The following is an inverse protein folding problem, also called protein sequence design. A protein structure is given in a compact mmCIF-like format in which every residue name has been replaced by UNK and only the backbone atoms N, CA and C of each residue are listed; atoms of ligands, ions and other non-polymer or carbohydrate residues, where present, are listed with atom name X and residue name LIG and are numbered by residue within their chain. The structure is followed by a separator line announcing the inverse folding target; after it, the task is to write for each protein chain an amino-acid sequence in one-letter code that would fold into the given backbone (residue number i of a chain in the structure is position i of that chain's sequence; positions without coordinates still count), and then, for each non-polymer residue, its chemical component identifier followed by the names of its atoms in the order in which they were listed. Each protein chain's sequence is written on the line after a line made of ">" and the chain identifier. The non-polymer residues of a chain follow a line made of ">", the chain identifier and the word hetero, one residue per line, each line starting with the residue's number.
data_IF_472431713810
#
_entry.id   IF_472431713810
#
_cell.length_a   1.000
_cell.length_b   1.000
_cell.length_c   1.000
_cell.angle_alpha   90.00
_cell.angle_beta   90.00
_cell.angle_gamma   90.00
#
_symmetry.space_group_name_H-M   'P 1'
#
loop_
_entity.id
_entity.type
_entity.pdbx_description
1 polymer ?
#
# COMPACT_ATOMS: atom_id res chain seq x y z
N UNK A 1 -10.02 21.99 17.57
CA UNK A 1 -8.92 22.26 16.09
C UNK A 1 -8.98 21.93 15.21
N UNK A 2 -9.44 22.53 14.07
CA UNK A 2 -9.36 22.03 12.48
C UNK A 2 -7.82 21.49 12.21
N UNK A 3 -8.35 20.39 11.83
CA UNK A 3 -7.03 19.51 11.15
C UNK A 3 -7.05 20.14 10.00
N UNK A 4 -6.25 20.47 8.96
CA UNK A 4 -6.24 20.80 7.61
C UNK A 4 -5.51 19.73 7.06
N UNK A 5 -5.94 19.37 5.86
CA UNK A 5 -4.91 18.60 5.09
C UNK A 5 -4.46 19.52 3.58
N UNK A 6 -3.00 19.57 3.37
CA UNK A 6 -2.41 20.95 2.30
C UNK A 6 -1.59 19.37 1.65
N UNK A 7 -1.43 20.05 0.08
CA UNK A 7 -0.51 19.74 -0.82
C UNK A 7 0.06 20.71 -1.61
N UNK A 8 1.44 20.34 -1.45
CA UNK A 8 2.33 21.34 -2.54
C UNK A 8 3.24 20.54 -3.40
N UNK A 9 3.40 20.70 -4.33
CA UNK A 9 4.16 20.53 -5.25
C UNK A 9 5.41 21.11 -5.66
N UNK A 10 6.95 20.84 -5.39
CA UNK A 10 8.28 21.24 -5.51
C UNK A 10 8.21 21.49 -6.73
N UNK A 11 8.33 22.18 -7.94
CA UNK A 11 8.40 22.46 -8.97
C UNK A 11 9.94 22.32 -9.23
N UNK A 12 9.75 21.35 -10.19
CA UNK A 12 11.48 21.08 -11.08
C UNK A 12 12.37 20.46 -10.13
N UNK A 13 12.06 19.70 -9.19
CA UNK A 13 13.05 19.40 -7.69
C UNK A 13 14.08 19.05 -7.48
N UNK A 14 14.49 18.11 -8.41
CA UNK A 14 16.07 17.79 -9.04
C UNK A 14 17.03 19.23 -9.30
N UNK A 15 16.10 20.01 -10.29
CA UNK A 15 17.18 20.74 -10.46
C UNK A 15 17.29 21.70 -9.32
N UNK A 16 16.62 21.97 -8.18
CA UNK A 16 16.80 22.82 -7.06
C UNK A 16 17.32 22.22 -5.65
N UNK A 17 18.07 20.57 -6.34
CA UNK A 17 19.04 19.99 -5.39
C UNK A 17 20.27 21.15 -4.90
N UNK A 18 21.37 21.00 -4.07
CA UNK A 18 22.35 21.87 -3.63
C UNK A 18 23.58 21.59 -4.82
N UNK A 19 24.00 22.38 -5.04
CA UNK A 19 25.03 22.33 -5.79
C UNK A 19 26.07 21.37 -6.03
N UNK A 20 26.75 20.51 -6.91
CA UNK A 20 28.01 19.74 -7.16
C UNK A 20 29.18 20.34 -5.60
N UNK A 21 29.77 19.53 -4.59
CA UNK A 21 30.67 19.87 -4.41
C UNK A 21 31.15 20.62 -4.70
N UNK A 22 32.64 21.26 -4.51
CA UNK A 22 33.60 21.80 -5.14
C UNK A 22 34.61 21.06 -5.86
N UNK A 23 35.58 21.39 -6.92
CA UNK A 23 36.06 20.29 -7.74
C UNK A 23 35.29 19.24 -9.01
N UNK A 24 34.09 18.95 -8.27
CA UNK A 24 33.24 18.03 -9.24
C UNK A 24 32.89 18.69 -10.43
N UNK A 25 33.53 18.07 -11.39
CA UNK A 25 33.12 18.73 -13.08
C UNK A 25 32.44 17.45 -13.98
N UNK A 26 31.13 18.28 -13.67
CA UNK A 26 30.35 17.18 -15.11
C UNK A 26 30.27 18.42 -16.10
N UNK A 27 30.27 17.62 -17.36
CA UNK A 27 29.11 18.15 -18.43
C UNK A 27 27.78 17.48 -19.30
N UNK A 28 27.09 18.69 -19.80
CA UNK A 28 26.16 17.94 -20.26
C UNK A 28 26.25 18.27 -21.68
N UNK A 29 25.78 17.50 -22.78
CA UNK A 29 25.82 18.13 -24.12
C UNK A 29 24.58 17.61 -25.07
N UNK A 30 23.88 18.29 -25.74
CA UNK A 30 22.76 17.81 -26.15
C UNK A 30 22.65 18.39 -27.78
N UNK A 31 22.38 18.06 -28.91
CA UNK A 31 22.73 18.55 -30.18
C UNK A 31 21.08 19.31 -30.24
N UNK A 32 21.47 20.91 -30.75
CA UNK A 32 20.42 21.53 -31.41
C UNK A 32 18.97 20.68 -32.42
N UNK A 33 18.23 20.66 -32.29
CA UNK A 33 17.01 19.74 -33.64
C UNK A 33 17.34 20.38 -34.40
N UNK A 34 17.55 21.59 -34.44
CA UNK A 34 17.08 22.83 -35.91
C UNK A 34 18.30 23.20 -36.45
N UNK A 35 19.37 23.30 -35.61
CA UNK A 35 20.68 23.99 -36.02
C UNK A 35 21.49 22.66 -36.19
N UNK A 36 21.44 21.62 -35.85
CA UNK A 36 22.49 20.80 -35.63
C UNK A 36 23.83 20.58 -35.10
N UNK A 37 23.98 21.79 -34.22
CA UNK A 37 24.75 22.22 -33.54
C UNK A 37 25.15 21.23 -32.13
N UNK A 38 26.50 21.05 -32.18
CA UNK A 38 26.50 20.44 -30.21
C UNK A 38 26.59 21.89 -29.58
N UNK A 39 26.14 21.40 -28.53
CA UNK A 39 26.03 22.55 -27.20
C UNK A 39 26.48 21.30 -26.26
N UNK A 40 27.74 22.31 -25.26
CA UNK A 40 28.31 21.57 -24.15
C UNK A 40 27.93 22.65 -22.85
N UNK A 41 27.78 22.30 -21.58
CA UNK A 41 27.56 23.28 -20.82
C UNK A 41 28.53 22.13 -19.53
N UNK A 42 28.86 23.26 -18.69
CA UNK A 42 28.97 22.53 -17.52
C UNK A 42 28.14 22.46 -16.09
N UNK A 43 27.63 21.51 -15.50
CA UNK A 43 26.81 21.04 -14.90
C UNK A 43 26.82 21.30 -13.20
N UNK A 44 26.08 22.38 -12.80
CA UNK A 44 26.36 23.02 -11.57
C UNK A 44 25.67 21.94 -10.24
N UNK A 45 24.50 21.44 -10.93
CA UNK A 45 23.64 20.48 -10.07
C UNK A 45 22.70 19.22 -10.81
N UNK A 46 21.98 18.17 -10.13
CA UNK A 46 21.83 17.26 -10.58
C UNK A 46 20.77 17.75 -11.56
N UNK A 47 20.48 16.78 -13.03
CA UNK A 47 19.28 16.88 -14.09
C UNK A 47 18.22 15.69 -13.72
N UNK A 48 17.04 15.76 -14.61
CA UNK A 48 16.61 14.47 -14.49
C UNK A 48 17.20 13.63 -15.47
N UNK A 49 17.00 12.21 -15.24
CA UNK A 49 17.58 11.46 -15.76
C UNK A 49 19.01 10.66 -15.01
N UNK A 50 19.94 11.74 -14.66
CA UNK A 50 20.55 11.45 -13.83
C UNK A 50 20.37 9.84 -12.42
N UNK A 51 20.87 9.08 -12.10
CA UNK A 51 20.96 7.92 -11.38
C UNK A 51 20.83 8.61 -9.77
N UNK A 52 22.45 9.87 -9.72
CA UNK A 52 22.69 10.56 -8.22
C UNK A 52 20.78 11.36 -7.92
N UNK A 53 20.34 11.81 -8.77
CA UNK A 53 19.78 13.27 -8.64
C UNK A 53 18.39 12.93 -7.44
N UNK A 54 17.81 11.53 -7.99
CA UNK A 54 16.78 11.50 -6.80
C UNK A 54 17.62 11.75 -4.96
N UNK A 55 18.95 10.99 -4.86
CA UNK A 55 19.44 11.21 -3.87
C UNK A 55 20.23 12.37 -3.24
N UNK A 56 20.43 12.87 -4.29
CA UNK A 56 20.96 14.60 -3.78
C UNK A 56 19.70 15.71 -3.61
N UNK A 57 18.63 15.19 -4.11
CA UNK A 57 17.35 16.20 -3.70
C UNK A 57 17.13 15.24 -2.47
N UNK A 58 17.02 14.61 -2.05
CA UNK A 58 16.50 13.77 -0.64
C UNK A 58 17.80 14.61 0.46
N UNK A 59 19.46 14.25 -0.28
CA UNK A 59 20.05 15.09 0.35
C UNK A 59 20.06 16.76 1.11
N UNK A 60 19.35 17.31 0.15
CA UNK A 60 19.10 18.93 0.13
C UNK A 60 17.52 19.09 0.72
N UNK A 61 16.48 18.38 0.87
CA UNK A 61 15.08 18.67 1.09
C UNK A 61 15.10 17.88 2.60
N UNK A 62 15.70 16.83 2.83
CA UNK A 62 15.73 16.38 4.59
C UNK A 62 16.32 17.05 5.25
N UNK A 63 17.58 17.57 5.30
CA UNK A 63 18.01 18.40 6.36
C UNK A 63 17.48 19.56 6.46
N UNK A 64 16.66 20.31 5.47
CA UNK A 64 16.31 21.50 5.65
C UNK A 64 14.74 21.17 6.56
N UNK A 65 14.28 20.46 6.18
CA UNK A 65 12.78 19.84 6.62
C UNK A 65 13.82 19.58 8.82
N UNK A 66 14.66 18.94 8.91
CA UNK A 66 15.14 18.82 10.47
C UNK A 66 15.61 20.69 11.15
N UNK A 67 15.71 21.23 9.83
CA UNK A 67 16.43 22.46 10.72
C UNK A 67 14.60 23.97 10.83
N UNK A 68 13.69 22.90 10.24
CA UNK A 68 12.41 23.55 10.68
C UNK A 68 11.51 22.99 11.67
N UNK A 69 12.42 22.00 12.41
CA UNK A 69 12.05 21.14 13.74
C UNK A 69 11.27 20.04 13.51
N UNK A 70 11.45 19.06 12.01
CA UNK A 70 11.02 18.18 11.97
C UNK A 70 11.98 17.12 12.04
N UNK A 71 11.30 15.78 12.82
CA UNK A 71 12.06 14.56 12.78
C UNK A 71 11.85 13.48 11.67
N UNK A 72 12.68 13.45 11.17
CA UNK A 72 12.72 12.24 9.88
C UNK A 72 12.75 10.88 10.53
N UNK A 73 11.88 10.03 9.83
CA UNK A 73 10.82 8.86 10.55
C UNK A 73 12.61 7.76 9.56
N UNK A 74 12.74 6.49 10.78
CA UNK A 74 13.83 6.11 10.75
C UNK A 74 13.54 4.77 9.56
N UNK A 75 12.16 4.19 9.55
CA UNK A 75 11.35 3.14 9.15
C UNK A 75 11.07 3.58 7.73
N UNK A 76 10.34 4.76 8.08
CA UNK A 76 9.62 5.76 7.12
C UNK A 76 10.07 6.57 6.50
N UNK A 77 11.42 6.96 5.73
CA UNK A 77 12.06 7.55 5.32
C UNK A 77 11.37 9.25 4.58
N UNK A 78 9.77 8.77 3.81
CA UNK A 78 9.54 10.11 3.55
C UNK A 78 8.45 10.63 4.59
N UNK A 79 8.15 10.23 5.24
CA UNK A 79 7.50 10.44 6.95
C UNK A 79 8.33 11.50 7.55
N UNK A 80 8.17 13.10 8.02
CA UNK A 80 8.70 13.80 8.87
C UNK A 80 7.19 13.96 9.64
N UNK A 81 7.55 14.42 10.78
CA UNK A 81 6.82 14.48 12.12
C UNK A 81 7.52 15.64 12.91
N UNK A 82 6.03 16.68 12.94
CA UNK A 82 6.94 18.30 14.23
C UNK A 82 6.13 17.79 15.41
N UNK A 83 6.59 17.10 16.57
CA UNK A 83 6.00 16.80 17.68
C UNK A 83 5.30 18.49 18.12
N UNK A 84 6.46 19.64 18.28
CA UNK A 84 5.87 20.88 19.14
C UNK A 84 5.09 21.02 18.34
N UNK A 85 4.59 21.15 16.80
CA UNK A 85 2.96 21.86 15.97
C UNK A 85 2.10 20.63 15.93
N UNK A 86 2.53 19.34 16.14
CA UNK A 86 1.52 17.98 15.97
C UNK A 86 1.49 18.01 14.28
N UNK A 87 2.80 18.20 13.80
CA UNK A 87 2.29 18.84 11.92
C UNK A 87 3.11 17.57 11.40
N UNK A 88 2.29 16.71 10.50
CA UNK A 88 3.19 15.60 9.88
C UNK A 88 3.17 15.86 8.18
N UNK A 89 4.25 15.33 7.87
CA UNK A 89 4.62 15.47 6.64
C UNK A 89 4.98 14.37 5.82
N UNK A 90 4.57 14.40 4.97
CA UNK A 90 4.81 12.28 3.44
C UNK A 90 5.24 13.64 2.51
N UNK A 91 6.36 13.17 1.98
CA UNK A 91 7.15 13.89 0.87
C UNK A 91 7.31 12.50 -0.04
N UNK A 92 7.12 13.10 -1.03
CA UNK A 92 7.53 12.04 -2.18
C UNK A 92 7.94 12.66 -3.57
N UNK A 93 9.38 12.73 -3.49
CA UNK A 93 9.85 13.51 -4.26
C UNK A 93 9.74 15.07 -4.30
N UNK A 94 8.97 15.23 -5.21
CA UNK A 94 8.55 16.95 -5.75
C UNK A 94 6.75 16.96 -4.95
N UNK A 95 6.03 16.20 -4.54
CA UNK A 95 4.71 16.10 -3.53
C UNK A 95 5.12 16.27 -2.04
N UNK A 96 5.04 17.38 -1.43
CA UNK A 96 4.58 17.38 -0.12
C UNK A 96 2.85 16.99 0.20
N UNK A 97 2.69 16.43 0.98
CA UNK A 97 1.45 16.65 1.40
C UNK A 97 1.26 16.57 3.03
N UNK A 98 0.56 17.40 3.60
CA UNK A 98 1.05 18.02 4.95
C UNK A 98 -0.48 17.83 5.79
N UNK A 99 -0.21 17.27 7.01
CA UNK A 99 -1.33 16.99 8.04
C UNK A 99 -1.74 18.07 9.73
N UNK A 100 -1.78 18.49 9.62
CA UNK A 100 -2.03 19.42 10.85
C UNK A 100 -3.06 20.40 11.13
N UNK A 101 -2.67 21.60 12.18
CA UNK A 101 -3.37 22.68 12.52
C UNK A 101 -3.40 23.45 10.86
N UNK A 102 -4.37 24.23 10.53
CA UNK A 102 -4.05 25.00 8.68
C UNK A 102 -3.46 25.75 9.44
N UNK A 103 -3.25 26.53 10.15
CA UNK A 103 -2.35 27.96 10.85
C UNK A 103 -0.49 27.40 10.16
N UNK A 104 -0.31 25.61 11.27
CA UNK A 104 0.60 25.18 11.09
C UNK A 104 1.08 25.06 9.43
N UNK A 105 -0.21 24.38 8.63
CA UNK A 105 -0.05 23.87 7.74
C UNK A 105 0.44 24.94 6.63
N UNK A 106 -0.28 26.09 6.22
CA UNK A 106 0.00 27.49 6.28
C UNK A 106 1.76 27.95 5.79
N UNK A 107 1.72 27.74 7.52
CA UNK A 107 3.86 28.15 7.64
C UNK A 107 4.53 27.44 6.97
N UNK A 108 4.33 26.10 7.28
CA UNK A 108 5.45 25.04 6.61
C UNK A 108 5.51 25.30 5.02
N UNK A 109 4.24 25.41 4.37
CA UNK A 109 3.95 25.91 2.83
C UNK A 109 4.84 27.25 2.81
N UNK A 110 4.61 28.11 3.30
CA UNK A 110 5.09 29.37 3.16
C UNK A 110 6.76 29.93 3.66
N UNK A 111 7.28 28.42 4.15
CA UNK A 111 8.56 28.43 4.59
C UNK A 111 9.45 27.63 3.49
N UNK A 112 8.55 26.46 2.65
CA UNK A 112 8.98 26.11 1.58
C UNK A 112 9.37 26.56 0.64
N UNK A 113 8.50 27.81 0.58
CA UNK A 113 8.58 28.56 -0.81
C UNK A 113 9.23 29.75 -1.07
N UNK A 114 10.21 30.12 0.49
CA UNK A 114 11.26 30.94 0.98
C UNK A 114 12.49 30.10 0.44
N UNK A 115 12.49 28.72 0.60
CA UNK A 115 13.89 28.13 0.13
C UNK A 115 13.53 27.41 -1.25
N UNK A 116 12.78 27.15 -1.60
CA UNK A 116 12.09 26.52 -3.29
C UNK A 116 11.11 26.81 -3.83
N UNK A 117 11.43 26.67 -5.44
CA UNK A 117 10.38 27.04 -6.59
C UNK A 117 9.30 26.26 -6.06
N UNK A 118 8.14 26.22 -5.66
CA UNK A 118 6.83 25.85 -5.77
C UNK A 118 5.69 26.06 -6.50
N UNK A 119 5.04 25.52 -7.02
CA UNK A 119 3.18 25.86 -7.43
C UNK A 119 2.63 26.02 -5.82
N UNK A 120 1.27 26.58 -6.30
CA UNK A 120 0.48 27.26 -5.26
C UNK A 120 0.20 26.31 -4.22
N UNK A 121 -0.32 26.29 -3.67
CA UNK A 121 -0.39 25.54 -2.35
C UNK A 121 -1.78 24.94 -2.36
N UNK A 122 -2.66 23.87 -2.26
CA UNK A 122 -4.13 23.76 -2.38
C UNK A 122 -4.28 22.81 -1.08
N UNK A 123 -5.12 23.58 -0.43
CA UNK A 123 -5.80 23.08 1.03
C UNK A 123 -7.05 22.26 0.39
N UNK A 124 -7.03 20.82 1.35
CA UNK A 124 -7.69 19.88 0.69
C UNK A 124 -9.26 20.28 1.49
N UNK A 125 -10.21 20.93 0.86
CA UNK A 125 -11.28 21.30 1.84
C UNK A 125 -12.59 20.71 1.04
N UNK A 126 -14.06 20.84 1.82
CA UNK A 126 -15.50 19.99 1.17
C UNK A 126 -15.33 20.74 -0.13
N UNK A 127 -14.74 21.63 -0.48
CA UNK A 127 -14.92 22.75 -2.36
C UNK A 127 -14.19 22.25 -3.05
N UNK A 128 -12.70 21.46 -2.50
CA UNK A 128 -11.58 21.16 -3.64
C UNK A 128 -11.43 19.85 -3.06
N UNK A 129 -11.46 19.43 -4.55
CA UNK A 129 -10.17 17.96 -4.86
C UNK A 129 -9.24 17.85 -5.21
N UNK A 130 -8.12 16.84 -4.74
CA UNK A 130 -6.64 16.88 -5.09
C UNK A 130 -6.56 16.00 -5.45
N UNK A 131 -5.55 15.95 -6.26
CA UNK A 131 -4.52 14.93 -7.11
C UNK A 131 -3.28 14.49 -6.13
N UNK A 132 -2.99 13.35 -5.31
CA UNK A 132 -1.76 13.22 -4.79
C UNK A 132 -1.63 11.90 -5.29
N UNK A 133 -0.01 11.73 -5.90
CA UNK A 133 0.18 10.68 -6.63
C UNK A 133 -0.87 9.82 -7.09
N UNK A 134 -1.86 10.37 -7.50
CA UNK A 134 -2.99 9.89 -8.80
C UNK A 134 -3.90 9.68 -7.91
N UNK A 135 -3.83 10.09 -6.85
CA UNK A 135 -5.42 9.47 -5.93
C UNK A 135 -5.53 10.76 -5.97
N UNK A 136 -7.07 10.83 -5.93
CA UNK A 136 -7.72 12.09 -6.02
C UNK A 136 -8.07 12.28 -4.10
N UNK A 137 -8.20 13.02 -3.64
CA UNK A 137 -8.73 13.01 -2.20
C UNK A 137 -9.28 13.99 -1.83
N UNK A 138 -10.52 13.74 -1.10
CA UNK A 138 -11.67 14.70 -1.23
C UNK A 138 -11.86 14.70 0.22
N UNK A 139 -12.47 16.01 0.96
CA UNK A 139 -13.24 16.53 2.38
C UNK A 139 -14.68 16.21 2.51
N UNK A 140 -15.42 15.79 2.78
CA UNK A 140 -16.95 16.06 2.77
C UNK A 140 -17.46 15.50 4.28
N UNK A 141 -17.97 17.11 4.91
CA UNK A 141 -18.79 17.10 6.42
C UNK A 141 -17.32 16.29 6.88
N UNK A 142 -17.51 15.22 8.06
CA UNK A 142 -17.17 14.20 8.89
C UNK A 142 -16.01 13.13 8.21
N UNK A 143 -15.79 13.36 6.59
CA UNK A 143 -15.24 12.47 5.94
C UNK A 143 -14.03 12.44 4.77
N UNK A 144 -12.64 12.18 4.97
CA UNK A 144 -12.28 11.84 3.90
C UNK A 144 -12.42 10.88 2.75
N UNK A 145 -12.47 11.07 1.27
CA UNK A 145 -12.62 9.98 0.56
C UNK A 145 -11.44 9.72 -0.40
N UNK A 146 -10.65 9.08 -0.63
CA UNK A 146 -9.90 8.46 -1.81
C UNK A 146 -10.26 7.61 -2.78
N UNK A 147 -10.15 8.40 -3.79
CA UNK A 147 -10.52 7.67 -5.05
C UNK A 147 -9.24 7.65 -6.18
N UNK A 148 -9.51 6.73 -7.07
CA UNK A 148 -8.39 6.49 -8.32
C UNK A 148 -8.88 6.20 -9.30
N UNK A 149 -10.67 6.84 -9.72
CA UNK A 149 -11.25 6.69 -10.64
C UNK A 149 -10.68 7.45 -11.87
N UNK A 150 -10.33 8.52 -11.84
CA UNK A 150 -9.44 9.08 -13.40
C UNK A 150 -8.15 8.39 -14.04
N UNK A 151 -7.09 7.75 -12.89
CA UNK A 151 -6.07 6.61 -13.12
C UNK A 151 -6.90 5.30 -13.88
N UNK A 152 -8.14 4.88 -12.93
CA UNK A 152 -8.53 3.43 -13.94
C UNK A 152 -8.88 4.29 -14.86
N UNK A 153 -9.62 5.05 -14.87
CA UNK A 153 -10.38 4.94 -16.78
C UNK A 153 -8.90 5.53 -18.03
N UNK A 154 -7.85 6.14 -16.91
CA UNK A 154 -6.82 6.32 -18.09
C UNK A 154 -5.71 4.95 -18.45
N UNK A 155 -6.01 4.04 -17.25
CA UNK A 155 -5.49 2.42 -17.41
C UNK A 155 -5.93 2.08 -18.53
N UNK A 156 -7.52 1.81 -18.17
CA UNK A 156 -8.59 1.34 -18.98
C UNK A 156 -8.53 1.56 -20.43
N UNK A 157 -8.08 2.82 -20.63
CA UNK A 157 -7.82 3.23 -22.20
C UNK A 157 -6.58 2.92 -22.71
N UNK A 158 -5.46 2.96 -21.99
CA UNK A 158 -3.93 2.48 -22.27
C UNK A 158 -4.28 0.71 -22.32
N UNK A 159 -5.02 0.05 -21.98
CA UNK A 159 -5.25 -1.55 -22.34
C UNK A 159 -6.08 -1.69 -23.25
N UNK A 160 -6.90 -0.98 -23.61
CA UNK A 160 -7.84 -1.02 -24.40
C UNK A 160 -9.10 -2.10 -23.98
N UNK A 161 -9.53 -2.01 -22.39
CA UNK A 161 -10.45 -3.03 -22.29
C UNK A 161 -11.46 -1.25 -22.06
N UNK A 162 -12.90 -2.20 -22.74
CA UNK A 162 -14.29 -1.75 -23.05
C UNK A 162 -15.30 -2.53 -22.34
N UNK A 163 -14.98 -3.50 -21.51
CA UNK A 163 -16.10 -4.88 -21.12
C UNK A 163 -15.89 -4.60 -19.79
N UNK A 164 -16.79 -4.72 -19.06
CA UNK A 164 -17.38 -5.11 -17.20
C UNK A 164 -17.21 -6.79 -17.18
N UNK A 165 -16.87 -6.67 -15.58
CA UNK A 165 -17.21 -8.15 -14.72
C UNK A 165 -17.09 -7.74 -13.51
N UNK A 166 -18.13 -8.33 -12.81
CA UNK A 166 -18.63 -8.17 -11.78
C UNK A 166 -17.31 -8.76 -10.23
N UNK A 167 -16.28 -9.43 -10.88
CA UNK A 167 -15.62 -9.46 -10.19
C UNK A 167 -14.03 -9.68 -10.65
N UNK A 168 -13.10 -8.74 -10.07
CA UNK A 168 -11.50 -8.86 -10.81
C UNK A 168 -11.07 -10.13 -11.10
N UNK A 169 -11.08 -11.49 -11.09
CA UNK A 169 -10.92 -12.88 -11.34
C UNK A 169 -11.69 -13.75 -11.04
N UNK A 170 -12.82 -14.48 -12.15
CA UNK A 170 -13.58 -15.71 -11.90
C UNK A 170 -13.15 -16.97 -12.34
N UNK A 171 -11.57 -17.35 -12.15
CA UNK A 171 -11.08 -18.30 -12.57
C UNK A 171 -9.86 -18.58 -12.05
N UNK A 172 -9.03 -19.85 -12.22
CA UNK A 172 -7.41 -19.43 -12.05
C UNK A 172 -6.76 -19.81 -13.48
N UNK A 173 -5.96 -19.01 -13.56
CA UNK A 173 -4.92 -18.83 -14.34
C UNK A 173 -4.70 -19.89 -15.19
N UNK A 174 -5.00 -20.19 -16.45
CA UNK A 174 -4.24 -21.89 -16.93
C UNK A 174 -2.94 -21.27 -17.24
N UNK A 175 -2.12 -22.34 -16.99
CA UNK A 175 -0.20 -22.44 -17.11
C UNK A 175 0.10 -22.72 -18.56
N UNK A 176 -1.00 -23.64 -19.12
CA UNK A 176 -0.78 -24.55 -20.19
C UNK A 176 -1.49 -23.77 -21.65
N UNK A 177 -1.84 -22.83 -21.08
CA UNK A 177 -2.24 -22.05 -22.29
C UNK A 177 -1.03 -20.90 -23.10
N UNK A 178 -0.89 -20.90 -24.12
CA UNK A 178 -0.29 -20.57 -24.67
C UNK A 178 0.79 -18.83 -24.72
N UNK A 179 2.16 -19.20 -24.51
CA UNK A 179 2.72 -17.67 -23.77
C UNK A 179 2.88 -16.59 -24.55
N UNK A 180 2.81 -15.76 -24.32
CA UNK A 180 2.66 -14.34 -24.81
C UNK A 180 3.86 -13.71 -25.93
N UNK A 181 3.46 -13.30 -27.74
CA UNK A 181 4.88 -12.64 -27.90
C UNK A 181 5.67 -11.49 -27.26
N UNK A 182 7.08 -11.29 -27.25
CA UNK A 182 7.26 -10.83 -26.65
C UNK A 182 6.43 -8.91 -26.56
N UNK A 183 5.63 -8.47 -27.52
CA UNK A 183 5.20 -7.48 -27.84
C UNK A 183 4.11 -7.41 -26.38
N UNK A 184 3.15 -8.71 -26.19
CA UNK A 184 2.33 -8.92 -25.33
C UNK A 184 3.04 -9.19 -24.33
N UNK A 185 3.77 -9.62 -23.92
CA UNK A 185 5.03 -9.30 -22.67
C UNK A 185 4.76 -8.28 -21.99
N UNK A 186 5.24 -7.46 -23.08
CA UNK A 186 5.84 -5.48 -22.97
C UNK A 186 4.40 -5.57 -22.03
N UNK A 187 3.27 -5.37 -22.98
CA UNK A 187 1.96 -4.47 -22.73
C UNK A 187 1.39 -5.26 -21.30
N UNK A 188 1.59 -6.98 -21.02
CA UNK A 188 0.96 -7.15 -19.86
C UNK A 188 1.64 -7.22 -18.75
N UNK A 189 3.72 -6.77 -18.45
CA UNK A 189 3.88 -6.33 -17.70
C UNK A 189 3.51 -4.91 -17.17
N UNK A 190 3.38 -3.66 -18.30
CA UNK A 190 2.73 -2.23 -17.98
C UNK A 190 1.48 -2.53 -17.49
N UNK A 191 0.51 -3.12 -17.74
CA UNK A 191 -0.74 -3.55 -17.32
C UNK A 191 -0.40 -4.09 -15.94
N UNK A 192 0.41 -5.43 -15.19
CA UNK A 192 0.20 -5.53 -13.75
C UNK A 192 0.86 -4.63 -13.22
N UNK A 193 1.73 -3.48 -13.34
CA UNK A 193 2.34 -2.60 -12.87
C UNK A 193 1.37 -1.61 -12.64
N UNK A 194 0.20 -1.10 -13.72
CA UNK A 194 -0.82 -0.22 -12.84
C UNK A 194 -1.57 -1.07 -11.89
N UNK A 195 -1.89 -2.65 -12.44
CA UNK A 195 -2.83 -3.27 -11.43
C UNK A 195 -1.98 -3.02 -10.06
N UNK A 196 -1.00 -3.37 -9.77
CA UNK A 196 -0.23 -3.33 -8.78
C UNK A 196 -0.35 -1.83 -7.67
N UNK A 197 -0.14 -0.73 -9.27
CA UNK A 197 -0.33 0.56 -7.99
C UNK A 197 -1.50 0.87 -7.38
N UNK A 198 -2.91 0.34 -8.51
CA UNK A 198 -3.95 0.29 -7.60
C UNK A 198 -4.37 -0.55 -6.80
N UNK A 199 -3.69 -1.96 -6.72
CA UNK A 199 -4.16 -3.01 -5.59
C UNK A 199 -3.13 -2.51 -3.85
N UNK A 200 -2.16 -1.38 -4.40
CA UNK A 200 -1.13 -1.27 -3.35
C UNK A 200 -1.95 0.16 -2.27
N UNK A 201 -2.25 1.54 -3.11
CA UNK A 201 -2.86 2.38 -3.18
C UNK A 201 -4.55 2.62 -2.33
N UNK A 202 -5.68 2.15 -3.03
CA UNK A 202 -6.67 2.56 -2.79
C UNK A 202 -7.78 1.75 -3.66
N UNK A 203 -7.21 0.76 -4.49
CA UNK A 203 -7.88 -0.38 -4.66
C UNK A 203 -7.59 -2.24 -4.36
N UNK A 204 -8.14 -2.17 -2.92
CA UNK A 204 -7.35 -3.16 -1.57
C UNK A 204 -8.08 -4.50 -2.53
N UNK A 205 -9.30 -4.15 -3.16
CA UNK A 205 -10.26 -5.39 -3.76
C UNK A 205 -9.73 -5.56 -4.73
N UNK A 206 -8.76 -5.75 -5.28
CA UNK A 206 -8.04 -6.15 -6.75
C UNK A 206 -6.50 -7.06 -5.96
N UNK A 207 -6.07 -6.74 -4.88
CA UNK A 207 -4.87 -6.91 -4.11
C UNK A 207 -4.80 -8.71 -4.18
N UNK A 208 -5.63 -9.48 -4.06
CA UNK A 208 -5.49 -10.79 -4.41
C UNK A 208 -5.33 -10.95 -5.89
N UNK A 209 -6.32 -10.37 -6.38
CA UNK A 209 -6.19 -10.71 -8.04
C UNK A 209 -5.09 -10.25 -8.60
N UNK A 210 -4.18 -9.22 -8.49
CA UNK A 210 -2.85 -8.68 -8.44
C UNK A 210 -1.98 -9.99 -8.05
N UNK A 211 -1.54 -10.07 -6.48
CA UNK A 211 -0.88 -10.89 -6.17
C UNK A 211 -0.70 -12.43 -6.80
N UNK A 212 -2.29 -12.85 -7.90
CA UNK A 212 -2.02 -14.03 -8.60
C UNK A 212 -1.57 -13.63 -9.81
N UNK A 213 -1.83 -12.87 -10.69
CA UNK A 213 -1.35 -12.41 -11.81
C UNK A 213 0.20 -12.16 -12.04
N UNK A 214 0.58 -11.48 -10.92
CA UNK A 214 2.05 -11.07 -11.08
C UNK A 214 3.11 -11.90 -11.15
N UNK A 215 2.43 -13.20 -10.57
CA UNK A 215 3.18 -14.87 -10.47
C UNK A 215 3.60 -14.93 -11.45
N UNK A 216 2.86 -14.40 -12.84
CA UNK A 216 2.81 -14.87 -14.44
C UNK A 216 3.43 -13.94 -15.08
N UNK A 217 4.57 -12.77 -14.27
CA UNK A 217 5.37 -12.05 -15.03
C UNK A 217 6.57 -12.37 -15.07
N UNK A 218 7.08 -14.02 -15.39
CA UNK A 218 8.09 -14.15 -16.15
C UNK A 218 8.07 -14.81 -17.14
N UNK A 219 6.85 -15.56 -17.51
CA UNK A 219 6.11 -16.36 -18.37
C UNK A 219 4.80 -15.85 -18.70
N UNK A 220 4.42 -14.98 -18.96
CA UNK A 220 3.16 -14.53 -19.15
C UNK A 220 2.11 -15.38 -20.36
N UNK A 221 1.43 -15.68 -20.15
CA UNK A 221 0.30 -16.62 -21.20
C UNK A 221 -1.21 -16.01 -21.91
N UNK A 222 -1.61 -16.38 -22.82
CA UNK A 222 -2.95 -15.48 -23.35
C UNK A 222 -3.72 -15.60 -21.80
N UNK A 223 -3.91 -16.63 -21.16
CA UNK A 223 -4.87 -16.68 -20.27
C UNK A 223 -4.41 -15.75 -18.69
N UNK A 224 -2.98 -15.81 -19.08
CA UNK A 224 -2.66 -14.54 -17.77
C UNK A 224 -3.25 -13.04 -18.41
N UNK A 225 -3.27 -12.64 -19.59
CA UNK A 225 -3.52 -11.72 -20.49
C UNK A 225 -5.04 -11.70 -20.45
N UNK A 226 -5.80 -12.53 -20.31
CA UNK A 226 -7.12 -12.23 -20.20
C UNK A 226 -7.41 -12.30 -18.72
N UNK A 227 -7.12 -12.91 -17.52
CA UNK A 227 -6.83 -12.73 -16.45
C UNK A 227 -6.81 -10.66 -16.38
N UNK A 228 -5.80 -10.12 -16.57
CA UNK A 228 -5.44 -8.54 -16.81
C UNK A 228 -6.76 -8.31 -17.28
N UNK A 229 -7.54 -8.31 -18.38
CA UNK A 229 -8.30 -7.43 -19.09
C UNK A 229 -9.59 -8.10 -18.08
N UNK A 230 -10.35 -9.06 -17.67
CA UNK A 230 -11.18 -9.03 -16.52
C UNK A 230 -10.95 -8.15 -15.27
N UNK A 231 -9.79 -8.08 -14.70
CA UNK A 231 -9.52 -7.42 -13.80
C UNK A 231 -10.09 -6.11 -14.18
N UNK A 232 -9.20 -5.43 -14.78
CA UNK A 232 -9.58 -4.01 -15.55
C UNK A 232 -11.06 -3.42 -16.09
N UNK A 233 -11.95 -4.67 -16.20
CA UNK A 233 -13.09 -4.54 -16.84
C UNK A 233 -13.96 -4.56 -15.59
N UNK A 234 -13.63 -5.28 -14.36
CA UNK A 234 -14.13 -4.85 -13.18
C UNK A 234 -13.89 -3.67 -12.75
N UNK A 235 -12.48 -3.34 -12.68
CA UNK A 235 -12.33 -2.03 -12.27
C UNK A 235 -13.02 -0.52 -12.90
N UNK A 236 -13.17 -0.69 -14.57
CA UNK A 236 -13.91 -0.07 -15.32
C UNK A 236 -15.55 0.37 -14.64
N UNK A 237 -16.21 -0.54 -14.25
CA UNK A 237 -17.17 -0.74 -14.07
C UNK A 237 -17.67 -0.38 -12.39
N UNK A 238 -16.48 -0.67 -11.44
CA UNK A 238 -16.08 -0.43 -10.26
C UNK A 238 -15.55 0.78 -9.80
N UNK A 239 -15.36 2.38 -10.78
CA UNK A 239 -14.35 3.23 -10.98
C UNK A 239 -14.73 4.03 -9.84
N UNK A 240 -15.58 3.91 -9.26
CA UNK A 240 -16.14 5.04 -8.00
C UNK A 240 -16.18 4.56 -6.99
N UNK A 241 -15.51 3.10 -6.95
CA UNK A 241 -15.11 2.41 -5.35
C UNK A 241 -14.15 3.14 -4.77
N UNK A 242 -13.87 3.73 -3.95
CA UNK A 242 -12.80 4.94 -2.85
C UNK A 242 -13.04 4.20 -1.42
N UNK A 243 -11.84 4.56 -0.61
CA UNK A 243 -11.99 4.67 0.57
C UNK A 243 -12.41 5.48 1.18
N UNK A 244 -12.96 5.19 2.70
CA UNK A 244 -13.49 6.69 3.27
C UNK A 244 -12.94 6.43 4.55
N UNK A 245 -12.93 7.64 5.28
CA UNK A 245 -11.98 7.20 6.37
C UNK A 245 -12.96 8.60 7.33
N UNK A 246 -13.47 8.37 8.00
CA UNK A 246 -14.14 9.27 9.43
C UNK A 246 -13.21 10.11 9.72
N UNK A 247 -13.22 11.41 9.64
CA UNK A 247 -12.64 12.67 10.65
C UNK A 247 -13.21 12.58 11.82
N UNK A 248 -12.25 12.77 12.88
CA UNK A 248 -12.72 13.48 14.12
C UNK A 248 -13.51 14.60 14.31
N UNK A 249 -15.03 15.35 13.78
CA UNK A 249 -15.30 16.85 14.06
C UNK A 249 -14.57 17.53 15.67
N UNK A 250 -14.65 18.36 16.16
CA UNK A 250 -13.86 19.43 16.69
C UNK A 250 -14.19 19.45 18.31
N UNK A 251 -15.18 18.57 17.84
CA UNK A 251 -15.88 19.05 19.67
C UNK A 251 -15.55 17.61 21.01
N UNK A 252 -14.70 17.12 20.06
CA UNK A 252 -14.48 15.94 21.26
C UNK A 252 -12.81 15.88 21.21
N UNK A 253 -13.07 16.27 22.49
CA UNK A 253 -11.32 16.19 22.93
C UNK A 253 -10.74 15.08 22.49
N UNK A 254 -9.76 15.99 21.41
CA UNK A 254 -8.48 14.92 20.74
C UNK A 254 -7.99 13.79 21.37
N UNK A 255 -6.95 14.57 22.59
CA UNK A 255 -6.51 13.89 23.28
C UNK A 255 -7.22 13.16 24.06
N UNK A 256 -8.22 13.07 24.67
CA UNK A 256 -8.90 12.11 25.76
C UNK A 256 -9.31 10.94 24.38
N UNK A 257 -10.04 11.80 23.14
CA UNK A 257 -10.32 10.71 21.93
C UNK A 257 -8.67 10.06 21.81
N UNK A 258 -7.80 10.28 21.53
CA UNK A 258 -6.33 9.53 21.12
C UNK A 258 -6.05 8.95 22.07
N UNK A 259 -5.97 8.97 23.47
CA UNK A 259 -5.77 8.32 24.46
C UNK A 259 -7.24 7.06 24.13
N UNK A 260 -8.38 7.35 24.31
CA UNK A 260 -9.17 6.42 23.71
C UNK A 260 -8.67 5.19 22.21
N UNK A 261 -8.47 6.29 21.39
CA UNK A 261 -8.43 5.29 20.25
C UNK A 261 -6.87 4.29 20.50
N UNK A 262 -5.96 4.75 21.09
CA UNK A 262 -4.80 4.04 21.68
C UNK A 262 -5.33 3.19 22.58
N UNK A 263 -6.16 3.20 23.30
CA UNK A 263 -6.95 2.22 24.26
C UNK A 263 -8.04 1.18 23.88
N UNK A 264 -8.59 1.92 22.52
CA UNK A 264 -9.86 0.85 22.03
C UNK A 264 -9.42 0.11 21.40
N UNK A 265 -9.40 -1.14 20.95
CA UNK A 265 -9.11 -2.08 20.50
C UNK A 265 -10.38 -2.24 19.54
N UNK A 266 -11.67 -1.52 19.77
CA UNK A 266 -12.52 -1.09 18.47
C UNK A 266 -12.50 -0.80 17.35
N UNK A 267 -11.13 0.47 17.26
CA UNK A 267 -11.03 1.27 16.23
C UNK A 267 -10.51 0.51 15.30
N UNK A 268 -9.22 -0.19 15.97
CA UNK A 268 -7.85 -1.00 14.56
C UNK A 268 -8.65 -2.44 15.10
N UNK A 269 -8.93 -3.30 13.99
CA UNK A 269 -9.18 -4.31 13.52
C UNK A 269 -8.04 -5.37 12.53
N UNK A 270 -7.14 -5.84 13.05
CA UNK A 270 -6.26 -6.87 12.29
C UNK A 270 -6.81 -8.38 12.07
N UNK A 271 -6.93 -8.84 10.94
CA UNK A 271 -7.91 -10.05 10.27
C UNK A 271 -6.71 -10.57 9.31
N UNK A 272 -6.52 -11.63 9.63
CA UNK A 272 -5.56 -12.70 8.97
C UNK A 272 -6.31 -13.99 8.47
N UNK A 273 -6.01 -14.06 7.29
CA UNK A 273 -6.15 -15.35 6.72
C UNK A 273 -5.28 -16.44 5.71
N UNK A 274 -5.78 -18.04 5.90
CA UNK A 274 -4.69 -18.15 4.26
C UNK A 274 -5.44 -19.34 3.84
N UNK A 275 -4.93 -19.44 2.51
CA UNK A 275 -6.01 -20.70 1.86
C UNK A 275 -4.61 -21.49 1.24
N UNK A 276 -5.22 -22.83 2.17
CA UNK A 276 -4.43 -23.55 1.96
C UNK A 276 -4.58 -24.71 0.57
N UNK A 277 -3.08 -23.92 -0.24
CA UNK A 277 -2.69 -25.18 -1.30
C UNK A 277 -4.05 -24.66 -2.18
N UNK A 278 -4.45 -23.43 -2.40
CA UNK A 278 -5.79 -22.98 -3.56
C UNK A 278 -4.72 -22.40 -4.92
N UNK A 279 -3.43 -22.14 -4.85
CA UNK A 279 -3.15 -22.45 -5.51
C UNK A 279 -2.54 -23.74 -6.59
N UNK A 280 -3.57 -24.13 -7.27
CA UNK A 280 -3.24 -25.49 -8.05
C UNK A 280 -2.95 -25.75 -8.93
N UNK A 281 -2.31 -24.55 -9.66
CA UNK A 281 -1.46 -24.30 -10.64
C UNK A 281 -0.12 -24.97 -10.60
N UNK A 282 0.39 -25.74 -11.80
CA UNK A 282 1.59 -26.81 -11.85
C UNK A 282 2.74 -25.95 -11.27
N UNK A 283 3.00 -24.53 -12.14
CA UNK A 283 3.97 -23.68 -12.23
C UNK A 283 4.18 -23.35 -10.67
N UNK A 284 3.31 -23.00 -9.79
CA UNK A 284 2.91 -22.12 -8.34
C UNK A 284 2.79 -23.05 -7.56
N UNK A 285 3.34 -24.80 -7.65
CA UNK A 285 3.75 -25.67 -6.79
C UNK A 285 2.71 -25.64 -5.45
N UNK A 286 1.30 -25.70 -5.66
CA UNK A 286 0.40 -25.55 -4.61
C UNK A 286 0.91 -24.74 -3.11
N UNK A 287 1.31 -23.26 -3.79
CA UNK A 287 1.88 -22.09 -2.81
C UNK A 287 0.71 -21.74 -2.22
N UNK A 288 0.02 -22.09 -1.04
CA UNK A 288 -1.08 -20.77 -0.15
C UNK A 288 -0.86 -19.53 -0.22
N UNK A 289 -2.06 -19.16 -0.35
CA UNK A 289 -1.65 -17.55 -0.20
C UNK A 289 -2.11 -17.18 1.32
N UNK A 290 -1.53 -15.97 1.62
CA UNK A 290 -1.92 -15.19 3.01
C UNK A 290 -2.83 -14.15 2.67
N UNK A 291 -3.23 -13.63 3.59
CA UNK A 291 -3.99 -12.47 3.67
C UNK A 291 -4.24 -11.77 4.75
N UNK A 292 -3.85 -9.94 4.95
CA UNK A 292 -3.87 -9.32 6.43
C UNK A 292 -5.01 -8.04 5.70
N UNK A 293 -5.35 -7.86 6.71
CA UNK A 293 -6.34 -7.17 6.41
C UNK A 293 -6.20 -5.76 7.83
N UNK A 294 -6.12 -4.71 7.45
CA UNK A 294 -5.65 -3.97 8.69
C UNK A 294 -6.67 -2.49 8.57
N UNK A 295 -7.79 -2.38 9.30
CA UNK A 295 -8.41 -1.73 9.26
C UNK A 295 -8.72 -0.48 10.33
N UNK A 296 -8.47 1.12 10.18
CA UNK A 296 -8.88 2.07 11.34
C UNK A 296 -9.83 3.06 10.96
N UNK A 297 -10.87 2.80 12.20
CA UNK A 297 -12.34 3.79 12.20
C UNK A 297 -13.17 2.57 10.89
N UNK A 298 -12.94 1.46 10.50
CA UNK A 298 -13.55 0.74 9.36
C UNK A 298 -12.61 1.15 8.12
N UNK A 299 -11.75 2.03 7.29
CA UNK A 299 -10.99 2.08 6.88
C UNK A 299 -9.66 1.21 6.73
N UNK A 300 -9.89 0.34 5.64
CA UNK A 300 -8.82 0.11 5.34
C UNK A 300 -7.40 0.58 5.29
N UNK A 301 -6.33 0.64 5.64
CA UNK A 301 -5.01 1.17 5.60
C UNK A 301 -3.98 0.35 4.85
N UNK A 302 -4.39 -0.70 5.36
CA UNK A 302 -3.15 -2.07 4.89
C UNK A 302 -3.76 -3.40 4.22
N UNK A 303 -3.82 -3.61 3.19
CA UNK A 303 -4.53 -5.18 2.92
C UNK A 303 -3.05 -5.62 2.10
N UNK A 304 -2.81 -7.35 2.30
CA UNK A 304 -1.92 -7.61 1.83
C UNK A 304 -2.43 -9.04 1.13
N UNK A 305 -2.47 -9.63 0.21
CA UNK A 305 -2.09 -10.28 -0.37
C UNK A 305 -0.91 -11.16 -0.60
N UNK A 306 -0.20 -11.91 -0.19
CA UNK A 306 0.92 -12.55 -0.60
C UNK A 306 0.85 -14.28 -1.06
N UNK A 307 1.83 -14.76 -1.87
CA UNK A 307 1.72 -16.18 -1.83
C UNK A 307 3.01 -16.46 -0.87
N UNK A 308 2.91 -17.84 -0.32
CA UNK A 308 3.83 -18.53 0.90
C UNK A 308 4.50 -18.36 0.11
N UNK A 309 6.03 -18.17 0.99
CA UNK A 309 7.05 -18.27 0.27
C UNK A 309 8.19 -19.91 0.53
N UNK A 310 7.10 -20.45 1.29
CA UNK A 310 7.36 -22.33 2.11
C UNK A 310 6.39 -23.11 1.07
N UNK A 311 7.27 -23.99 -0.29
CA UNK A 311 7.46 -24.98 -0.68
C UNK A 311 7.97 -25.89 -0.16
N UNK A 312 8.03 -26.86 0.02
CA UNK A 312 8.88 -27.85 0.51
C UNK A 312 8.98 -28.77 -0.44
N UNK A 313 10.66 -28.62 -0.73
CA UNK A 313 11.23 -29.60 -1.93
C UNK A 313 11.90 -30.60 -1.57
N UNK A 314 11.34 -31.46 -1.84
CA UNK A 314 11.85 -33.06 -1.46
C UNK A 314 12.91 -33.13 -2.42
N UNK A 315 14.50 -33.00 -1.54
CA UNK A 315 16.10 -33.78 -2.58
C UNK A 315 15.38 -35.18 -3.11
N UNK A 316 14.61 -35.70 -2.63
CA UNK A 316 14.70 -37.21 -3.32
C UNK A 316 13.44 -37.83 -4.29
N UNK A 317 12.56 -36.55 -4.48
CA UNK A 317 11.69 -36.38 -5.64
C UNK A 317 11.49 -35.45 -6.43
N UNK A 318 12.78 -34.47 -6.17
CA UNK A 318 12.85 -33.71 -7.41
C UNK A 318 11.75 -32.81 -7.17
N UNK A 319 10.94 -32.78 -6.64
CA UNK A 319 9.10 -31.92 -6.72
C UNK A 319 9.40 -30.97 -6.03
N UNK A 320 8.76 -29.61 -5.64
CA UNK A 320 8.17 -28.81 -4.36
C UNK A 320 6.63 -29.53 -4.44
N UNK A 321 6.70 -29.60 -2.71
CA UNK A 321 5.25 -30.14 -2.08
C UNK A 321 4.76 -28.95 -1.57
N UNK A 322 3.58 -29.16 -1.74
CA UNK A 322 2.51 -28.21 -1.10
C UNK A 322 2.84 -28.20 0.56
N UNK A 323 2.17 -26.99 1.68
CA UNK A 323 2.52 -26.83 3.02
C UNK A 323 1.83 -28.43 3.49
N UNK A 324 1.93 -29.05 4.28
CA UNK A 324 1.49 -30.36 4.46
C UNK A 324 0.51 -30.35 5.43
N UNK A 325 0.05 -29.50 5.95
CA UNK A 325 -1.60 -29.12 6.76
C UNK A 325 -1.67 -27.66 6.66
N UNK A 326 -3.24 -27.82 7.17
CA UNK A 326 -3.70 -26.52 6.22
C UNK A 326 -3.61 -25.57 8.17
N UNK A 327 -3.64 -26.42 8.82
CA UNK A 327 -2.83 -26.03 10.52
C UNK A 327 -1.29 -25.53 10.24
N UNK A 328 -0.23 -25.90 9.51
CA UNK A 328 1.04 -25.05 9.15
C UNK A 328 1.16 -24.27 8.41
N UNK A 329 -0.02 -23.77 7.36
CA UNK A 329 -0.13 -22.45 6.43
C UNK A 329 -0.56 -21.23 7.43
N UNK A 330 -2.03 -21.28 8.20
CA UNK A 330 -2.33 -20.28 9.19
C UNK A 330 -1.56 -20.26 10.40
N UNK A 331 -0.79 -21.37 10.85
CA UNK A 331 0.36 -20.56 11.88
C UNK A 331 1.57 -19.85 10.88
N UNK A 332 2.00 -20.04 9.74
CA UNK A 332 2.71 -19.09 8.85
C UNK A 332 2.18 -17.95 8.42
N UNK A 333 0.81 -17.52 8.22
CA UNK A 333 0.06 -16.62 8.05
C UNK A 333 -0.20 -15.79 9.07
N UNK A 334 -0.11 -15.94 10.37
CA UNK A 334 0.08 -15.24 11.51
C UNK A 334 1.50 -14.42 11.75
N UNK A 335 2.38 -15.81 11.55
CA UNK A 335 3.53 -15.09 11.45
C UNK A 335 3.93 -14.29 10.81
N UNK A 336 3.64 -13.96 9.81
CA UNK A 336 3.99 -13.57 8.41
C UNK A 336 3.17 -12.28 9.16
N UNK A 337 2.17 -12.17 9.46
CA UNK A 337 0.93 -10.61 9.42
C UNK A 337 1.73 -10.05 10.93
N UNK A 338 1.82 -11.03 11.80
CA UNK A 338 2.52 -10.13 12.93
C UNK A 338 3.87 -9.30 12.65
N UNK A 339 4.66 -9.81 12.08
CA UNK A 339 5.71 -9.13 11.20
C UNK A 339 5.36 -8.05 10.52
N UNK A 340 4.47 -8.36 9.56
CA UNK A 340 3.84 -6.64 9.12
C UNK A 340 3.05 -5.74 10.10
N UNK A 341 2.31 -6.24 10.85
CA UNK A 341 1.86 -5.49 11.97
C UNK A 341 2.97 -4.72 12.67
N UNK A 342 4.08 -5.46 13.33
CA UNK A 342 5.07 -4.32 14.34
C UNK A 342 6.09 -3.68 12.92
N UNK A 343 6.29 -4.08 12.06
CA UNK A 343 6.80 -3.14 10.53
C UNK A 343 5.73 -1.54 10.94
N UNK A 344 4.64 -1.77 10.60
CA UNK A 344 3.55 -0.95 10.37
C UNK A 344 3.23 0.13 12.12
N UNK A 345 3.53 -0.95 12.85
CA UNK A 345 3.53 -0.04 14.71
C UNK A 345 4.48 1.17 14.42
N UNK A 346 5.69 0.69 13.67
CA UNK A 346 6.57 1.96 13.84
C UNK A 346 6.73 3.01 13.39
N UNK A 347 5.79 2.64 11.89
CA UNK A 347 5.48 3.92 11.09
C UNK A 347 4.56 4.65 11.63
N UNK A 348 3.62 4.59 12.41
CA UNK A 348 2.17 4.43 13.26
C UNK A 348 2.75 5.91 14.24
N UNK A 349 3.83 4.99 14.82
CA UNK A 349 4.66 5.65 15.97
C UNK A 349 5.54 7.17 15.45
N UNK A 350 6.05 7.01 14.14
CA UNK A 350 7.06 7.71 13.09
C UNK A 350 5.95 8.61 12.86
N UNK A 351 5.20 8.84 12.58
CA UNK A 351 3.65 9.71 12.65
C UNK A 351 3.22 10.38 13.65
N UNK A 352 3.74 10.09 15.03
CA UNK A 352 3.40 10.79 16.10
C UNK A 352 1.75 10.16 16.20
N UNK A 353 1.40 9.23 16.34
CA UNK A 353 0.61 8.34 16.49
C UNK A 353 0.72 7.13 17.11
N UNK A 354 -0.22 6.55 18.11
CA UNK A 354 0.01 6.07 19.53
C UNK A 354 -0.31 4.08 18.71
N UNK A 355 0.34 3.22 18.35
CA UNK A 355 -0.38 2.15 18.11
C UNK A 355 -1.04 1.30 19.41
N UNK A 356 -1.98 0.67 19.35
CA UNK A 356 -2.83 -0.35 20.04
C UNK A 356 -1.87 -1.42 20.52
N UNK A 357 -1.65 -1.52 22.07
CA UNK A 357 -1.11 -2.33 22.63
C UNK A 357 -1.83 -2.61 23.78
N UNK A 358 -2.65 -4.06 23.95
CA UNK A 358 -2.39 -5.56 22.78
C UNK A 358 -3.03 -5.32 21.76
N UNK A 359 -2.58 -5.30 20.37
CA UNK A 359 -3.45 -5.34 19.44
C UNK A 359 -3.90 -6.59 19.11
N UNK A 360 -5.58 -7.11 18.58
CA UNK A 360 -6.64 -7.70 18.43
C UNK A 360 -6.14 -8.24 17.01
N UNK A 361 -5.31 -9.66 17.10
CA UNK A 361 -5.32 -10.19 15.87
C UNK A 361 -6.53 -11.17 15.64
N UNK A 362 -7.50 -11.16 15.03
CA UNK A 362 -8.91 -11.56 14.12
C UNK A 362 -8.57 -12.98 13.35
N UNK A 363 -8.98 -14.26 13.20
CA UNK A 363 -8.94 -15.42 12.36
C UNK A 363 -9.79 -16.24 12.83
N UNK A 364 -10.58 -16.65 11.70
CA UNK A 364 -11.32 -17.96 11.65
C UNK A 364 -10.95 -19.58 12.18
N UNK A 365 -10.10 -19.79 11.93
CA UNK A 365 -8.90 -21.15 11.89
C UNK A 365 -8.62 -20.96 13.62
N UNK A 366 -9.40 -21.88 14.03
CA UNK A 366 -9.30 -21.99 15.48
C UNK A 366 -8.47 -22.92 16.08
N UNK A 367 -7.61 -23.77 14.92
CA UNK A 367 -6.01 -24.87 15.10
C UNK A 367 -5.32 -23.67 15.04
N UNK A 368 -5.45 -22.28 14.42
CA UNK A 368 -4.16 -21.53 14.25
C UNK A 368 -4.53 -20.81 15.72
N UNK A 369 -5.85 -20.27 16.04
CA UNK A 369 -5.67 -19.46 17.58
C UNK A 369 -5.11 -20.11 18.75
N UNK A 370 -5.73 -21.87 18.89
CA UNK A 370 -5.13 -22.65 19.62
C UNK A 370 -3.57 -22.53 20.09
N UNK A 371 -3.14 -22.46 18.84
CA UNK A 371 -1.53 -22.57 18.44
C UNK A 371 -1.15 -21.18 19.04
N UNK A 372 -1.69 -19.84 18.84
CA UNK A 372 -1.09 -18.62 19.21
C UNK A 372 -1.01 -18.96 20.86
N UNK A 373 -2.23 -19.30 21.41
CA UNK A 373 -2.63 -19.40 23.07
C UNK A 373 -1.35 -20.75 23.47
N UNK A 374 -0.82 -21.24 22.78
CA UNK A 374 0.34 -22.33 23.50
C UNK A 374 -0.08 -23.17 23.82
N UNK A 375 -1.30 -23.87 23.81
CA UNK A 375 -1.71 -25.24 23.50
C UNK A 375 -1.30 -26.53 23.13
N UNK A 376 -0.80 -26.00 21.69
CA UNK A 376 -0.39 -27.01 20.82
C UNK A 376 0.85 -28.21 21.67
N UNK A 377 1.33 -29.14 20.96
CA UNK A 377 2.19 -29.61 21.22
C UNK A 377 3.58 -28.61 20.35
N UNK A 378 4.92 -29.20 20.77
CA UNK A 378 6.38 -28.72 19.79
C UNK A 378 6.04 -29.77 18.80
N UNK A 379 6.25 -29.02 17.76
CA UNK A 379 6.63 -29.05 16.22
C UNK A 379 7.68 -29.71 16.22
N UNK A 380 7.98 -30.79 15.10
CA UNK A 380 9.27 -31.63 14.76
C UNK A 380 10.06 -30.66 13.85
N UNK A 381 9.48 -29.62 13.56
CA UNK A 381 9.51 -28.80 12.17
C UNK A 381 10.61 -27.49 12.87
N UNK A 382 12.06 -26.99 12.68
CA UNK A 382 12.37 -25.95 13.18
C UNK A 382 12.03 -24.81 13.26
N UNK A 383 11.58 -24.65 11.71
CA UNK A 383 11.16 -23.30 10.86
C UNK A 383 9.47 -23.04 11.26
N UNK A 384 9.17 -23.71 11.84
CA UNK A 384 7.66 -23.50 12.55
C UNK A 384 7.91 -23.54 14.25
N UNK A 385 9.01 -23.87 14.49
CA UNK A 385 9.43 -23.40 15.97
C UNK A 385 9.79 -22.15 16.47
N UNK A 386 10.02 -21.57 15.56
CA UNK A 386 11.00 -20.48 15.25
C UNK A 386 9.75 -19.33 15.70
N UNK A 387 8.79 -19.75 14.93
CA UNK A 387 7.90 -18.76 14.55
C UNK A 387 6.76 -18.89 15.49
N UNK A 388 6.62 -19.99 15.81
CA UNK A 388 5.89 -20.35 17.19
C UNK A 388 6.40 -19.41 18.44
N UNK A 389 7.22 -19.27 18.23
CA UNK A 389 7.64 -18.63 19.70
C UNK A 389 7.98 -17.43 19.99
N UNK A 390 7.61 -16.67 18.37
CA UNK A 390 7.81 -14.99 18.21
C UNK A 390 6.21 -14.95 18.65
N UNK A 391 5.46 -16.06 17.74
CA UNK A 391 3.67 -15.46 18.04
C UNK A 391 3.65 -15.66 19.89
N UNK A 392 4.23 -16.64 20.05
CA UNK A 392 4.23 -16.68 21.80
C UNK A 392 4.76 -16.01 22.10
N UNK A 393 6.09 -14.95 22.17
CA UNK A 393 6.84 -14.11 22.94
C UNK A 393 5.88 -12.80 22.76
N UNK A 394 5.11 -12.02 21.88
CA UNK A 394 4.13 -11.53 21.58
C UNK A 394 3.08 -11.61 22.38
N UNK A 395 2.02 -13.04 22.22
CA UNK A 395 1.11 -13.27 23.44
C UNK A 395 1.87 -13.01 25.04
N UNK A 396 3.09 -13.40 25.56
CA UNK A 396 3.54 -13.68 26.82
C UNK A 396 3.82 -12.00 27.16
N UNK A 397 4.45 -11.20 26.28
CA UNK A 397 4.50 -10.04 26.35
C UNK A 397 3.31 -8.95 26.67
N UNK A 398 1.85 -9.27 26.15
CA UNK A 398 0.61 -8.90 25.70
C UNK A 398 0.86 -7.48 25.13
N UNK A 399 1.80 -8.04 23.79
CA UNK A 399 1.64 -7.37 22.69
C UNK A 399 0.30 -7.68 21.71
N UNK A 400 0.03 -8.85 21.79
CA UNK A 400 -1.04 -9.32 20.45
C UNK A 400 -1.97 -10.20 21.62
N UNK A 401 -3.39 -10.22 21.54
CA UNK A 401 -4.21 -11.23 21.89
C UNK A 401 -4.75 -11.95 20.64
N UNK A 402 -5.10 -13.25 20.18
CA UNK A 402 -5.45 -13.96 19.87
C UNK A 402 -6.79 -14.17 19.45
N UNK A 403 -8.42 -13.38 18.56
CA UNK A 403 -9.26 -13.62 19.10
C UNK A 403 -10.03 -14.78 17.57
N UNK A 404 -11.00 -15.48 18.01
CA UNK A 404 -11.88 -16.07 16.72
C UNK A 404 -12.84 -14.76 16.12
N UNK A 405 -12.70 -14.94 14.94
CA UNK A 405 -13.80 -14.17 14.07
C UNK A 405 -14.87 -15.25 13.54
N UNK A 406 -16.18 -15.20 13.06
CA UNK A 406 -16.55 -16.09 12.12
C UNK A 406 -15.92 -16.21 10.65
N UNK A 407 -16.04 -16.82 9.79
CA UNK A 407 -15.27 -16.65 8.55
C UNK A 407 -16.61 -15.97 7.49
N UNK A 408 -17.70 -15.86 7.55
CA UNK A 408 -18.38 -14.96 7.28
C UNK A 408 -17.95 -13.44 7.81
N UNK A 409 -17.75 -12.91 8.70
CA UNK A 409 -16.78 -11.87 9.44
C UNK A 409 -15.24 -10.92 8.81
N UNK A 410 -14.79 -12.37 8.40
CA UNK A 410 -13.41 -11.89 8.28
C UNK A 410 -13.14 -11.73 6.94
N UNK A 411 -12.72 -10.41 6.91
CA UNK A 411 -12.66 -9.53 5.45
C UNK A 411 -11.46 -9.79 4.94
N UNK A 412 -10.28 -10.46 5.32
CA UNK A 412 -8.93 -11.25 5.18
C UNK A 412 -9.21 -12.34 3.90
N UNK A 413 -10.05 -12.59 3.83
CA UNK A 413 -11.20 -13.90 2.82
C UNK A 413 -10.63 -13.29 1.16
N UNK A 414 -11.15 -11.93 1.34
CA UNK A 414 -10.71 -11.28 0.28
C UNK A 414 -9.42 -11.07 -0.57
N UNK A 415 -8.27 -11.31 0.55
CA UNK A 415 -7.03 -11.38 -0.09
C UNK A 415 -6.20 -13.00 -0.17
N UNK A 416 -7.28 -14.26 0.42
CA UNK A 416 -6.66 -15.54 0.03
C UNK A 416 -7.27 -16.57 -1.22
N UNK A 417 -8.54 -16.00 -1.75
CA UNK A 417 -9.13 -16.76 -2.60
C UNK A 417 -10.31 -15.95 -3.22
N UNK A 418 -10.56 -16.98 -4.33
CA UNK A 418 -11.21 -16.10 -5.61
C UNK A 418 -12.95 -16.30 -4.96
N UNK A 419 -13.61 -15.72 -4.93
CA UNK A 419 -14.42 -15.76 -4.90
C UNK A 419 -15.85 -14.99 -5.63
N UNK A 420 -16.61 -15.99 -5.47
CA UNK A 420 -18.01 -15.82 -6.52
C UNK A 420 -18.53 -14.24 -6.30
N UNK A 421 -19.42 -13.54 -7.14
CA UNK A 421 -20.08 -12.53 -6.94
C UNK A 421 -20.45 -11.80 -5.37
N UNK A 422 -21.41 -12.42 -4.87
CA UNK A 422 -22.16 -12.30 -3.47
C UNK A 422 -21.01 -12.07 -2.49
N UNK A 423 -20.59 -13.29 -2.41
CA UNK A 423 -19.72 -13.16 -1.10
C UNK A 423 -18.29 -11.93 -1.69
N UNK A 424 -18.06 -11.79 -2.49
CA UNK A 424 -17.23 -11.11 -3.02
C UNK A 424 -17.46 -9.15 -2.66
N UNK A 425 -18.73 -9.01 -3.01
CA UNK A 425 -19.73 -7.66 -3.32
C UNK A 425 -19.44 -7.31 -1.44
N UNK A 426 -20.07 -8.73 -0.54
CA UNK A 426 -20.28 -8.33 0.61
C UNK A 426 -19.12 -7.91 1.60
N UNK A 427 -17.65 -8.63 0.77
CA UNK A 427 -16.54 -8.40 1.53
C UNK A 427 -16.30 -7.06 1.32
N UNK A 428 -16.08 -6.78 -0.15
CA UNK A 428 -15.95 -5.36 -0.79
C UNK A 428 -16.42 -4.09 0.16
N UNK A 429 -17.50 -4.22 0.35
CA UNK A 429 -18.55 -2.91 0.68
C UNK A 429 -18.28 -2.96 2.37
N UNK A 430 -17.21 -3.82 2.88
CA UNK A 430 -17.04 -3.66 4.38
C UNK A 430 -15.83 -2.88 4.08
N UNK A 431 -14.88 -2.78 2.69
CA UNK A 431 -13.91 -2.37 3.09
C UNK A 431 -14.21 -0.97 2.51
N UNK A 432 -14.78 -1.03 1.23
CA UNK A 432 -14.82 0.14 0.39
C UNK A 432 -16.54 0.76 0.04
N UNK A 433 -16.20 1.47 0.17
CA UNK A 433 -17.71 2.46 -0.07
C UNK A 433 -17.95 2.90 -1.66
N UNK A 434 -19.00 2.80 -2.09
CA UNK A 434 -19.27 3.69 -3.60
C UNK A 434 -19.64 4.79 -3.61
N UNK A 435 -18.44 6.04 -3.94
CA UNK A 435 -18.78 7.48 -3.40
C UNK A 435 -18.41 8.23 -4.90
N UNK A 436 -18.94 9.23 -5.73
CA UNK A 436 -18.91 9.56 -7.06
C UNK A 436 -17.85 11.15 -6.34
N UNK A 437 -16.71 10.83 -6.39
CA UNK A 437 -15.31 12.00 -6.11
C UNK A 437 -15.30 12.57 -7.17
N UNK A 438 -16.17 12.60 -8.11
CA UNK A 438 -15.79 13.63 -9.41
C UNK A 438 -15.92 15.22 -9.31
N UNK A 439 -15.49 15.99 -9.54
CA UNK A 439 -15.30 17.23 -9.68
C UNK A 439 -16.88 17.50 -10.49
N UNK A 440 -17.30 18.52 -9.97
CA UNK A 440 -18.46 19.16 -10.42
C UNK A 440 -17.56 20.03 -11.85
N UNK A 441 -17.99 19.82 -12.93
CA UNK A 441 -17.68 20.75 -13.97
C UNK A 441 -17.82 22.15 -13.30
#
# INVERSE_FOLDING_TARGET
>A
RGRALGIKDVSTAFLQSDPYPEGTIKYISFRDPITRVWHYYRQSGPIYGEVSAPKRWEDTIAPWFETMGFKRGENERSCFYNAERDLLILLYVDDCLADGDAADVEWIFTELEKRFKCKSADMVTDLLTQDYLGMVIRVEGDRVYMSMAKYIENACRIIGVTGSSWVPINQPIDTDSPELSAKGKAEFLTAVGMLGWLAQTVRFDVSYTYSRIAQHSASPTESAMKAVRTAFAYLNQSKHFCISAQIYADDVDIMATLDKLALDSDVWSFMVDSDHAGNAEVQNKRRSQNGLCIKVNEAPVVCVSKASSVAFASPLIGEAHADMSSAAVEIFSVGNATLDIMAISYVVEEMGMTFPIPFTLEMDNDAARIFCLGSAHKTKLKHIDCRQEWVRCLRDRKIMTPVHVDSKDNDADLFTKILSREPFEMVRNRIMVEHNVHHDE
#
